data_IF_335924444374
#
_entry.id   IF_335924444374
#
_cell.length_a   1.000
_cell.length_b   1.000
_cell.length_c   1.000
_cell.angle_alpha   90.00
_cell.angle_beta   90.00
_cell.angle_gamma   90.00
#
_symmetry.space_group_name_H-M   'P 1'
#
loop_
_entity.id
_entity.type
_entity.pdbx_description
1 polymer ?
#
# COMPACT_ATOMS: atom_id res chain seq x y z
N UNK A 1 -11.22 -16.02 -57.78
CA UNK A 1 -9.62 -16.82 -57.30
C UNK A 1 -8.61 -16.19 -56.55
N UNK A 2 -8.73 -16.30 -55.83
CA UNK A 2 -7.82 -16.28 -54.77
C UNK A 2 -6.02 -16.91 -55.21
N UNK A 3 -5.02 -16.26 -55.57
CA UNK A 3 -3.83 -17.18 -56.37
C UNK A 3 -3.33 -17.91 -54.61
N UNK A 4 -3.45 -19.58 -54.92
CA UNK A 4 -2.87 -20.52 -54.12
C UNK A 4 -1.66 -20.25 -54.16
N UNK A 5 -0.77 -19.34 -54.76
CA UNK A 5 0.34 -18.98 -54.85
C UNK A 5 1.00 -18.16 -53.72
N UNK A 6 -0.16 -17.17 -53.37
CA UNK A 6 0.02 -16.01 -52.15
C UNK A 6 0.37 -16.91 -50.74
N UNK A 7 -0.71 -18.22 -50.53
CA UNK A 7 -0.85 -19.11 -49.57
C UNK A 7 0.42 -19.71 -49.05
N UNK A 8 1.37 -19.77 -49.85
CA UNK A 8 2.49 -20.62 -50.10
C UNK A 8 3.74 -20.16 -49.17
N UNK A 9 3.60 -19.26 -49.31
CA UNK A 9 5.08 -17.90 -49.01
C UNK A 9 4.66 -17.05 -47.73
N UNK A 10 3.51 -17.65 -46.89
CA UNK A 10 3.34 -17.09 -45.30
C UNK A 10 3.55 -17.99 -44.27
N UNK A 11 3.49 -19.59 -44.99
CA UNK A 11 3.99 -20.84 -43.94
C UNK A 11 5.43 -20.89 -43.49
N UNK A 12 6.26 -20.53 -44.09
CA UNK A 12 7.98 -20.21 -43.26
C UNK A 12 8.25 -18.93 -42.26
N UNK A 13 7.27 -17.92 -42.25
CA UNK A 13 7.34 -16.65 -41.17
C UNK A 13 6.56 -17.36 -40.45
N UNK A 14 5.80 -18.06 -40.23
CA UNK A 14 5.56 -18.66 -38.91
C UNK A 14 6.09 -19.88 -37.71
N UNK A 15 7.46 -20.00 -38.44
CA UNK A 15 8.17 -20.80 -38.00
C UNK A 15 9.49 -20.37 -37.29
N UNK A 16 9.68 -19.04 -37.43
CA UNK A 16 10.54 -18.56 -36.51
C UNK A 16 10.57 -17.83 -35.22
N UNK A 17 9.31 -17.83 -34.49
CA UNK A 17 8.62 -17.57 -33.85
C UNK A 17 9.70 -17.93 -32.53
N UNK A 18 10.89 -18.51 -32.40
CA UNK A 18 11.34 -19.24 -31.50
C UNK A 18 12.56 -18.27 -30.67
N UNK A 19 12.68 -17.05 -31.35
CA UNK A 19 13.42 -16.03 -30.27
C UNK A 19 12.79 -14.57 -29.86
N UNK A 20 11.38 -15.25 -29.47
CA UNK A 20 10.73 -13.93 -28.93
C UNK A 20 10.11 -14.52 -27.64
N UNK A 21 9.94 -13.06 -26.66
CA UNK A 21 9.97 -12.93 -24.94
C UNK A 21 10.48 -12.67 -24.44
N UNK A 22 10.24 -12.28 -23.13
CA UNK A 22 11.30 -11.42 -22.06
C UNK A 22 12.62 -12.26 -21.99
N UNK A 23 13.51 -11.77 -22.64
CA UNK A 23 15.10 -12.09 -22.27
C UNK A 23 15.14 -11.28 -20.97
N UNK A 24 15.91 -12.14 -20.03
CA UNK A 24 16.81 -11.78 -19.28
C UNK A 24 18.47 -12.67 -18.46
N UNK A 25 19.11 -12.42 -18.87
CA UNK A 25 20.06 -13.19 -18.45
C UNK A 25 20.84 -12.44 -17.09
N UNK A 26 19.94 -12.11 -15.98
CA UNK A 26 20.42 -11.75 -15.00
C UNK A 26 19.66 -12.23 -14.36
N UNK A 27 19.73 -11.75 -12.77
CA UNK A 27 19.21 -12.46 -11.41
C UNK A 27 18.18 -11.72 -10.84
N UNK A 28 17.54 -10.09 -11.37
CA UNK A 28 16.54 -10.04 -11.25
C UNK A 28 15.58 -9.53 -11.99
N UNK A 29 14.20 -9.77 -11.03
CA UNK A 29 13.08 -9.46 -11.70
C UNK A 29 13.16 -8.60 -12.32
N UNK A 30 12.36 -9.10 -14.10
CA UNK A 30 11.66 -7.98 -14.93
C UNK A 30 10.66 -7.80 -14.47
N UNK A 31 9.78 -8.19 -13.70
CA UNK A 31 8.73 -8.30 -13.04
C UNK A 31 8.33 -7.47 -11.97
N UNK A 32 8.22 -5.84 -11.88
CA UNK A 32 8.11 -5.64 -10.60
C UNK A 32 6.83 -5.22 -10.20
N UNK A 33 6.62 -5.04 -9.01
CA UNK A 33 5.67 -4.49 -8.54
C UNK A 33 5.23 -2.92 -8.82
N UNK A 34 3.99 -2.29 -9.66
CA UNK A 34 3.97 -1.10 -10.24
C UNK A 34 2.55 -0.56 -9.33
N UNK A 35 2.67 0.46 -8.84
CA UNK A 35 1.84 1.06 -7.86
C UNK A 35 1.05 2.01 -8.57
N UNK A 36 -0.41 2.15 -8.49
CA UNK A 36 -1.48 3.04 -9.17
C UNK A 36 -1.66 3.66 -7.78
N UNK A 37 -2.22 5.19 -8.47
CA UNK A 37 -2.82 5.95 -7.63
C UNK A 37 -3.69 6.78 -7.81
N UNK A 38 -5.12 7.25 -7.18
CA UNK A 38 -5.99 7.71 -8.05
C UNK A 38 -6.60 8.58 -6.70
N UNK A 39 -6.46 9.63 -6.89
CA UNK A 39 -6.78 10.81 -5.90
C UNK A 39 -8.43 11.36 -6.11
N UNK A 40 -9.07 11.04 -5.25
CA UNK A 40 -10.42 12.11 -5.00
C UNK A 40 -10.55 13.12 -3.78
N UNK A 41 -11.00 14.68 -4.71
CA UNK A 41 -11.69 15.48 -3.92
C UNK A 41 -12.73 15.65 -3.59
N UNK A 42 -13.37 16.50 -2.71
CA UNK A 42 -14.33 17.01 -2.17
C UNK A 42 -14.47 18.08 -1.47
N UNK A 43 -14.68 19.21 -2.41
CA UNK A 43 -14.56 20.27 -1.19
C UNK A 43 -15.75 20.57 -0.44
N UNK A 44 -15.61 21.10 1.08
CA UNK A 44 -16.82 21.41 1.48
C UNK A 44 -16.65 23.00 2.67
N UNK A 45 -17.74 23.38 2.55
CA UNK A 45 -18.12 24.61 2.82
C UNK A 45 -18.05 24.40 4.60
N UNK A 46 -17.20 25.83 4.98
CA UNK A 46 -16.97 26.16 6.22
C UNK A 46 -17.64 27.01 6.69
N UNK A 47 -18.01 26.90 8.20
CA UNK A 47 -19.27 28.31 8.95
C UNK A 47 -18.50 27.80 10.58
N UNK A 48 -18.15 29.52 10.66
CA UNK A 48 -17.45 29.32 12.35
C UNK A 48 -16.82 28.63 12.71
N UNK A 49 -15.38 28.37 11.83
CA UNK A 49 -14.64 27.09 12.29
C UNK A 49 -15.10 25.42 12.31
N UNK A 50 -16.25 25.39 11.66
CA UNK A 50 -16.61 24.30 11.74
C UNK A 50 -17.09 23.99 10.12
N UNK A 51 -17.62 22.24 10.12
CA UNK A 51 -18.21 22.27 8.85
C UNK A 51 -19.70 22.68 8.69
N UNK A 52 -20.18 23.71 7.38
CA UNK A 52 -21.26 24.04 7.25
C UNK A 52 -22.22 23.31 7.11
N UNK A 53 -23.68 23.75 7.90
CA UNK A 53 -25.19 23.10 8.13
C UNK A 53 -25.38 21.73 6.40
N UNK A 54 -25.45 20.73 6.94
CA UNK A 54 -25.53 19.85 6.30
C UNK A 54 -24.08 19.24 4.70
N UNK A 55 -22.95 19.69 5.24
CA UNK A 55 -21.86 19.19 4.41
C UNK A 55 -21.60 18.25 5.19
N UNK A 56 -21.44 17.56 6.85
CA UNK A 56 -21.91 16.49 7.21
C UNK A 56 -22.13 14.86 6.18
N UNK A 57 -23.66 15.71 5.93
CA UNK A 57 -24.48 14.39 5.28
C UNK A 57 -23.50 14.32 4.01
N UNK A 58 -23.27 15.28 3.57
CA UNK A 58 -23.00 15.18 1.95
C UNK A 58 -21.47 14.93 1.63
N UNK A 59 -20.62 14.92 2.92
CA UNK A 59 -19.62 13.81 2.71
C UNK A 59 -19.98 13.12 3.07
N UNK A 60 -20.29 12.36 3.78
CA UNK A 60 -20.90 10.89 3.63
C UNK A 60 -21.91 9.90 3.08
N UNK A 61 -22.66 11.08 2.30
CA UNK A 61 -22.90 10.41 0.87
C UNK A 61 -22.21 10.20 -0.23
N UNK A 62 -21.05 10.96 -0.31
CA UNK A 62 -19.99 10.85 -1.19
C UNK A 62 -19.15 9.66 -1.27
N UNK A 63 -18.62 9.82 0.51
CA UNK A 63 -18.01 8.30 1.29
C UNK A 63 -18.79 6.91 0.53
N UNK A 64 -20.18 7.12 1.13
CA UNK A 64 -20.71 5.90 0.49
C UNK A 64 -20.79 5.39 -0.87
N UNK A 65 -21.15 6.99 -1.83
CA UNK A 65 -20.87 7.00 -3.10
C UNK A 65 -19.56 6.03 -3.89
N UNK A 66 -18.50 7.09 -3.19
CA UNK A 66 -17.04 6.29 -3.35
C UNK A 66 -16.90 4.88 -2.93
N UNK A 67 -17.76 4.00 -2.26
CA UNK A 67 -17.08 2.53 -1.72
C UNK A 67 -16.10 2.83 -0.75
N UNK A 68 -16.03 3.71 0.17
CA UNK A 68 -14.83 3.91 0.99
C UNK A 68 -15.11 2.43 1.79
N UNK A 69 -13.61 1.80 1.79
CA UNK A 69 -12.66 0.81 2.52
C UNK A 69 -11.61 0.52 2.86
N UNK A 70 -11.29 -0.84 3.42
CA UNK A 70 -10.05 -0.67 3.67
C UNK A 70 -8.68 -0.67 2.49
N UNK A 71 -7.67 0.02 3.10
CA UNK A 71 -6.96 0.62 1.75
C UNK A 71 -7.08 2.38 1.32
N UNK A 72 -8.42 2.87 1.46
CA UNK A 72 -8.44 3.84 1.32
C UNK A 72 -7.69 5.15 2.33
N UNK A 73 -6.73 6.19 2.02
CA UNK A 73 -6.62 6.64 2.89
C UNK A 73 -7.26 8.06 2.61
N UNK A 74 -7.96 8.38 4.08
CA UNK A 74 -8.59 9.98 4.27
C UNK A 74 -7.91 11.07 4.78
N UNK A 75 -7.25 12.14 3.77
CA UNK A 75 -6.81 13.33 4.42
C UNK A 75 -7.74 14.76 4.39
N UNK A 76 -7.56 15.67 4.81
CA UNK A 76 -7.85 17.24 4.54
C UNK A 76 -6.45 18.07 4.51
N UNK A 77 -6.96 18.72 3.45
CA UNK A 77 -6.34 19.98 2.53
C UNK A 77 -6.97 20.94 3.85
N UNK A 78 -6.54 22.08 4.66
CA UNK A 78 -6.74 23.00 5.34
C UNK A 78 -5.81 23.99 5.25
N UNK A 79 -4.92 24.47 4.27
CA UNK A 79 -3.27 25.38 4.09
C UNK A 79 -3.86 26.57 5.12
N UNK A 80 -5.20 26.95 4.75
CA UNK A 80 -5.42 28.59 5.50
C UNK A 80 -6.19 28.58 7.06
N UNK A 81 -6.32 26.87 7.80
CA UNK A 81 -6.13 27.00 9.02
C UNK A 81 -7.48 27.29 9.18
N UNK A 82 -8.78 27.37 8.17
CA UNK A 82 -9.92 27.88 8.42
C UNK A 82 -10.69 26.94 9.14
N UNK A 83 -10.49 25.52 9.40
CA UNK A 83 -12.16 24.88 10.19
C UNK A 83 -10.85 24.16 11.05
N UNK A 84 -10.67 24.48 12.42
CA UNK A 84 -9.68 23.64 13.63
C UNK A 84 -10.97 22.39 13.88
N UNK A 85 -12.14 22.88 13.50
CA UNK A 85 -13.24 21.80 14.63
C UNK A 85 -13.78 21.45 13.04
N UNK A 86 -13.52 21.56 12.10
CA UNK A 86 -14.07 20.46 11.15
C UNK A 86 -13.19 19.27 10.84
N UNK A 87 -11.87 19.18 11.22
CA UNK A 87 -11.08 18.08 11.28
C UNK A 87 -12.16 16.71 12.79
N UNK A 88 -13.03 16.94 13.68
CA UNK A 88 -13.18 16.57 14.11
C UNK A 88 -14.43 15.64 13.46
N UNK A 89 -15.39 17.04 13.29
CA UNK A 89 -16.25 16.36 12.08
C UNK A 89 -15.92 15.52 11.12
N UNK A 90 -14.97 15.61 10.56
CA UNK A 90 -14.80 14.93 9.28
C UNK A 90 -14.34 13.51 9.79
N UNK A 91 -13.67 13.67 11.02
CA UNK A 91 -12.99 12.35 11.79
C UNK A 91 -14.49 11.24 12.23
N UNK A 92 -15.44 12.26 12.70
CA UNK A 92 -16.42 11.45 13.10
C UNK A 92 -17.61 10.85 11.87
N UNK A 93 -17.21 11.57 11.10
CA UNK A 93 -17.74 10.63 9.43
C UNK A 93 -16.67 9.38 8.77
N UNK A 94 -15.55 9.65 8.73
CA UNK A 94 -14.65 8.67 8.72
C UNK A 94 -14.52 7.66 9.48
N UNK A 95 -14.55 7.71 10.59
CA UNK A 95 -14.85 6.59 11.51
C UNK A 95 -16.40 5.79 11.26
N UNK A 96 -17.28 6.61 11.12
CA UNK A 96 -18.35 5.26 10.85
C UNK A 96 -17.88 4.21 9.74
N UNK A 97 -16.82 4.62 8.76
CA UNK A 97 -16.31 3.30 7.48
C UNK A 97 -15.36 2.68 7.91
N UNK A 98 -14.83 2.63 9.47
CA UNK A 98 -13.60 2.21 10.04
C UNK A 98 -12.48 2.39 9.63
N UNK A 99 -12.33 3.59 9.25
CA UNK A 99 -11.05 4.59 8.63
C UNK A 99 -10.50 5.65 9.41
N UNK A 100 -9.30 6.13 10.09
CA UNK A 100 -8.80 7.07 10.22
C UNK A 100 -7.96 8.36 9.39
N UNK A 101 -8.24 9.37 9.56
CA UNK A 101 -8.31 10.80 9.20
C UNK A 101 -6.12 10.28 9.06
N UNK A 102 -5.48 10.31 7.59
CA UNK A 102 -4.16 10.21 7.55
C UNK A 102 -3.59 11.51 7.79
N UNK A 103 -1.93 11.70 8.48
CA UNK A 103 -1.62 12.92 8.52
C UNK A 103 -0.65 13.43 7.67
N UNK A 104 -1.01 12.09 6.13
CA UNK A 104 0.11 12.88 5.03
C UNK A 104 -0.35 13.69 4.57
N UNK A 105 0.22 15.22 3.54
CA UNK A 105 0.14 16.18 3.55
C UNK A 105 -0.50 15.76 1.88
N UNK A 106 -2.06 16.33 1.76
CA UNK A 106 -2.36 15.56 0.28
C UNK A 106 -1.89 16.61 -0.99
N UNK A 107 -1.50 15.48 -2.04
CA UNK A 107 -1.43 16.27 -3.37
C UNK A 107 -2.79 16.85 -3.87
N UNK A 108 -2.84 18.02 -4.04
CA UNK A 108 -3.94 18.71 -4.28
C UNK A 108 -3.59 19.34 -5.39
N UNK A 109 -4.83 19.14 -6.86
CA UNK A 109 -4.73 19.70 -8.24
C UNK A 109 -5.11 20.99 -8.27
N UNK A 110 -5.53 21.51 -7.40
CA UNK A 110 -5.82 23.15 -7.43
C UNK A 110 -6.07 23.90 -6.01
N UNK A 111 -5.65 25.51 -6.33
CA UNK A 111 -6.73 26.10 -5.17
C UNK A 111 -7.45 25.30 -4.05
N UNK A 112 -8.14 25.98 -3.47
CA UNK A 112 -9.02 26.33 -2.49
C UNK A 112 -9.81 27.44 -2.57
N UNK A 113 -11.01 27.53 -2.65
CA UNK A 113 -11.92 28.44 -2.64
C UNK A 113 -12.05 29.27 -1.11
N UNK A 114 -11.77 30.58 -0.49
CA UNK A 114 -12.12 30.86 0.24
C UNK A 114 -13.25 30.38 1.54
N UNK A 115 -13.32 29.93 2.25
CA UNK A 115 -14.32 29.68 3.08
C UNK A 115 -14.83 27.73 3.01
N UNK A 116 -13.71 27.59 2.85
CA UNK A 116 -13.80 25.98 1.93
C UNK A 116 -12.07 24.93 2.25
N UNK A 117 -12.60 23.84 3.17
CA UNK A 117 -11.86 22.58 2.94
C UNK A 117 -11.58 21.82 2.25
N UNK A 118 -10.89 21.15 1.54
CA UNK A 118 -11.18 19.84 1.01
C UNK A 118 -10.40 18.58 1.59
N UNK A 119 -11.53 17.42 1.63
CA UNK A 119 -11.13 16.11 1.68
C UNK A 119 -10.89 15.48 0.88
N UNK A 120 -9.31 14.30 0.89
CA UNK A 120 -8.97 13.92 -0.22
C UNK A 120 -9.40 12.48 0.31
N UNK A 121 -9.51 11.62 -0.78
CA UNK A 121 -9.60 10.19 -0.59
C UNK A 121 -8.26 9.79 -1.70
N UNK A 122 -7.39 9.35 -1.36
CA UNK A 122 -6.40 8.33 -1.82
C UNK A 122 -6.83 6.94 -1.73
N UNK A 123 -6.80 6.23 -3.01
CA UNK A 123 -6.71 5.26 -3.48
C UNK A 123 -5.74 4.69 -3.94
N UNK A 124 -4.84 3.42 -3.22
CA UNK A 124 -3.45 3.08 -3.82
C UNK A 124 -3.90 1.28 -4.26
N UNK A 125 -3.21 1.26 -5.44
CA UNK A 125 -3.09 -0.40 -6.00
C UNK A 125 -1.68 -0.90 -6.45
N UNK A 126 -0.98 -1.95 -5.73
CA UNK A 126 0.11 -2.61 -6.13
C UNK A 126 -0.65 -4.02 -7.23
N UNK A 127 0.17 -3.63 -8.14
CA UNK A 127 -0.09 -4.98 -8.93
C UNK A 127 1.29 -5.56 -10.27
N UNK A 128 1.12 -6.41 -10.11
CA UNK A 128 2.76 -6.77 -10.98
C UNK A 128 2.03 -7.10 -12.42
N UNK A 129 2.26 -6.26 -13.78
CA UNK A 129 1.67 -6.22 -14.85
C UNK A 129 2.43 -7.54 -15.55
N UNK A 130 1.82 -7.74 -16.59
CA UNK A 130 2.15 -9.20 -17.85
C UNK A 130 2.38 -10.98 -16.81
N UNK A 131 2.41 -10.76 -15.27
CA UNK A 131 2.07 -12.00 -14.94
C UNK A 131 1.04 -13.07 -14.69
N UNK A 132 0.67 -14.04 -15.11
CA UNK A 132 1.84 -14.74 -15.55
C UNK A 132 2.68 -14.49 -17.04
N UNK A 133 3.67 -14.69 -16.88
CA UNK A 133 4.38 -14.26 -18.66
C UNK A 133 4.68 -16.01 -19.56
N UNK A 134 3.31 -16.24 -20.07
CA UNK A 134 4.08 -17.63 -20.68
C UNK A 134 4.81 -17.26 -22.21
N UNK A 135 5.51 -15.76 -22.79
CA UNK A 135 6.01 -15.46 -23.86
C UNK A 135 7.57 -16.42 -24.26
N UNK A 136 7.86 -17.52 -22.79
CA UNK A 136 8.91 -18.48 -23.79
C UNK A 136 8.68 -19.35 -22.64
N UNK A 137 8.73 -20.85 -23.48
CA UNK A 137 8.31 -21.73 -22.62
C UNK A 137 9.72 -22.00 -21.77
N UNK A 138 9.42 -22.76 -20.72
CA UNK A 138 9.93 -23.16 -19.78
C UNK A 138 11.10 -25.05 -20.45
N UNK A 139 11.01 -25.10 -21.56
CA UNK A 139 11.68 -26.08 -21.29
C UNK A 139 13.03 -26.32 -22.17
N UNK A 140 13.54 -25.62 -22.45
CA UNK A 140 14.84 -25.51 -23.46
C UNK A 140 15.32 -24.18 -23.13
N UNK A 141 16.84 -23.87 -22.60
CA UNK A 141 17.21 -22.41 -22.28
C UNK A 141 18.66 -22.57 -22.76
N UNK A 142 19.26 -21.93 -23.89
CA UNK A 142 20.62 -22.40 -24.18
C UNK A 142 21.11 -20.79 -24.39
N UNK A 143 20.33 -19.75 -23.82
CA UNK A 143 20.91 -18.22 -23.57
C UNK A 143 20.97 -18.34 -22.27
N UNK A 144 21.43 -18.75 -21.80
CA UNK A 144 21.19 -18.39 -19.40
C UNK A 144 20.27 -17.50 -19.66
N UNK A 145 19.37 -17.45 -19.84
CA UNK A 145 18.40 -16.63 -19.62
C UNK A 145 17.61 -17.13 -18.11
N UNK A 146 16.96 -16.50 -17.52
CA UNK A 146 15.56 -16.90 -15.85
C UNK A 146 14.41 -16.77 -17.20
N UNK A 147 13.61 -17.74 -16.08
CA UNK A 147 11.96 -17.88 -16.79
C UNK A 147 11.75 -16.90 -17.29
N UNK A 148 10.61 -16.78 -18.05
CA UNK A 148 9.74 -15.75 -18.23
C UNK A 148 9.11 -15.08 -17.25
N UNK A 149 8.69 -15.83 -16.51
CA UNK A 149 7.92 -16.20 -15.03
C UNK A 149 8.94 -15.48 -14.10
N UNK A 150 9.91 -15.57 -13.80
CA UNK A 150 10.66 -14.87 -13.27
C UNK A 150 10.32 -13.63 -12.25
N UNK A 151 10.31 -13.97 -11.17
CA UNK A 151 9.52 -12.83 -9.84
C UNK A 151 8.05 -12.95 -10.23
N UNK A 152 7.50 -13.25 -10.90
CA UNK A 152 6.01 -13.20 -11.04
C UNK A 152 5.76 -13.49 -9.41
N UNK A 153 5.73 -14.52 -9.18
CA UNK A 153 5.38 -15.48 -8.11
C UNK A 153 4.94 -14.30 -6.69
N UNK A 154 6.67 -14.15 -6.79
CA UNK A 154 7.29 -13.39 -5.52
C UNK A 154 7.01 -11.99 -5.72
N UNK A 155 6.48 -10.94 -6.77
CA UNK A 155 6.63 -9.68 -6.72
C UNK A 155 4.92 -9.73 -6.70
N UNK A 156 4.09 -10.56 -7.33
CA UNK A 156 2.73 -10.66 -7.22
C UNK A 156 1.99 -10.86 -5.88
N UNK A 157 2.47 -11.90 -5.21
CA UNK A 157 2.68 -12.00 -3.54
C UNK A 157 2.83 -11.00 -2.71
N UNK A 158 4.06 -10.48 -3.04
CA UNK A 158 4.79 -9.19 -2.43
C UNK A 158 3.50 -7.73 -2.31
N UNK A 159 2.80 -7.39 -3.39
CA UNK A 159 1.98 -6.63 -4.32
C UNK A 159 0.81 -6.83 -3.69
N UNK A 160 0.57 -8.00 -3.29
CA UNK A 160 -1.26 -8.36 -2.50
C UNK A 160 -1.11 -8.56 -1.13
N UNK A 161 0.44 -8.91 -0.65
CA UNK A 161 0.46 -8.64 0.79
C UNK A 161 0.37 -7.36 1.70
N UNK A 162 1.56 -5.98 0.97
CA UNK A 162 1.73 -4.75 1.46
C UNK A 162 -0.05 -4.42 1.23
N UNK A 163 0.21 -3.62 2.81
CA UNK A 163 -1.11 -3.28 3.76
C UNK A 163 -0.97 -1.59 2.79
N UNK A 164 0.46 -0.82 2.57
CA UNK A 164 0.61 0.35 1.89
C UNK A 164 1.12 0.49 0.86
N UNK A 165 0.75 0.05 -0.22
CA UNK A 165 1.41 0.40 -1.17
C UNK A 165 2.11 1.59 -1.68
N UNK A 166 1.54 2.55 -0.91
CA UNK A 166 3.19 3.71 -1.53
C UNK A 166 4.54 3.28 -0.89
N UNK A 167 3.93 2.26 0.03
CA UNK A 167 5.80 2.26 0.61
C UNK A 167 6.23 1.19 -0.28
N UNK A 168 6.31 0.74 -1.06
CA UNK A 168 6.56 0.08 -2.51
C UNK A 168 7.45 1.29 -3.25
N UNK A 169 6.99 2.29 -3.50
CA UNK A 169 7.86 3.17 -3.94
C UNK A 169 8.81 4.26 -2.44
N UNK A 170 7.94 4.48 -1.81
CA UNK A 170 8.51 5.82 -1.17
C UNK A 170 9.30 5.12 0.41
N UNK A 171 9.45 3.77 0.54
CA UNK A 171 9.50 3.29 1.68
C UNK A 171 8.50 4.17 2.94
N UNK A 172 8.28 2.76 3.69
CA UNK A 172 8.15 3.57 5.09
C UNK A 172 8.97 4.46 5.65
N UNK A 173 8.54 5.67 5.88
CA UNK A 173 9.74 6.65 6.83
C UNK A 173 9.52 5.48 8.33
N UNK A 174 10.80 5.08 8.48
CA UNK A 174 11.18 4.51 9.86
C UNK A 174 10.92 5.42 10.84
N UNK A 175 10.59 5.04 12.08
CA UNK A 175 10.28 6.04 13.40
C UNK A 175 11.78 6.53 13.36
N UNK A 176 11.15 7.62 13.63
CA UNK A 176 12.90 8.78 13.80
C UNK A 176 13.38 8.42 14.89
N UNK A 177 14.40 7.57 14.75
CA UNK A 177 15.28 7.02 15.87
C UNK A 177 14.69 5.52 16.97
N UNK A 178 15.27 4.72 16.51
CA UNK A 178 15.09 3.83 17.84
C UNK A 178 15.82 4.43 18.92
N UNK A 179 15.16 5.51 20.17
CA UNK A 179 16.12 5.65 21.20
C UNK A 179 16.08 4.21 21.58
N UNK A 180 17.99 4.56 21.58
CA UNK A 180 19.08 3.66 22.34
C UNK A 180 19.33 3.68 23.66
N UNK A 181 18.44 4.72 24.41
CA UNK A 181 17.87 4.53 25.70
C UNK A 181 16.76 3.47 26.23
N UNK A 182 15.75 3.13 25.41
CA UNK A 182 15.34 2.25 25.47
C UNK A 182 15.60 1.22 24.80
N UNK A 183 16.40 0.95 24.23
CA UNK A 183 16.73 -0.13 23.53
C UNK A 183 17.48 -0.62 24.91
N UNK A 184 18.35 -0.07 25.13
CA UNK A 184 19.21 -0.24 26.19
C UNK A 184 18.64 -0.77 27.55
N UNK A 185 17.72 -0.25 28.00
CA UNK A 185 16.46 -0.88 28.82
C UNK A 185 16.34 -2.33 29.05
N UNK A 186 15.98 -2.55 27.87
CA UNK A 186 15.12 -4.07 27.66
C UNK A 186 17.06 -4.96 28.41
N UNK A 187 17.97 -4.43 27.30
CA UNK A 187 19.12 -5.32 27.87
C UNK A 187 19.59 -5.21 29.42
N UNK A 188 19.14 -3.85 29.55
CA UNK A 188 19.90 -3.58 31.13
C UNK A 188 18.71 -4.87 32.19
N UNK A 189 17.79 -4.51 31.75
CA UNK A 189 16.68 -5.73 32.90
C UNK A 189 17.14 -6.86 32.73
N UNK A 190 17.65 -7.47 31.09
CA UNK A 190 18.09 -8.77 31.31
C UNK A 190 19.49 -9.06 31.73
N UNK A 191 20.23 -7.76 32.35
CA UNK A 191 21.08 -8.14 32.97
C UNK A 191 21.22 -8.55 34.40
N UNK A 192 20.08 -7.60 34.84
CA UNK A 192 19.81 -7.14 36.30
C UNK A 192 19.00 -8.34 36.63
N UNK A 193 18.12 -8.82 35.88
CA UNK A 193 17.57 -9.74 35.91
C UNK A 193 18.10 -11.21 37.52
N UNK A 194 17.74 -11.51 38.20
CA UNK A 194 18.01 -12.21 39.23
C UNK A 194 18.21 -13.64 38.76
N UNK A 195 18.91 -14.98 38.96
CA UNK A 195 18.55 -16.19 38.71
C UNK A 195 17.09 -16.11 39.21
N UNK A 196 16.49 -17.33 38.98
CA UNK A 196 15.21 -17.91 39.65
C UNK A 196 15.70 -18.58 40.69
N UNK A 197 17.23 -19.24 40.91
CA UNK A 197 17.59 -19.83 41.84
C UNK A 197 18.18 -18.87 43.60
N UNK A 198 17.92 -17.71 42.95
CA UNK A 198 18.61 -16.66 43.92
C UNK A 198 17.38 -16.33 45.13
N UNK A 199 16.17 -16.73 45.36
CA UNK A 199 15.46 -16.72 46.06
C UNK A 199 15.37 -17.91 46.95
N UNK A 200 15.64 -18.03 47.89
CA UNK A 200 15.89 -19.44 49.21
C UNK A 200 14.46 -20.35 48.91
N UNK A 201 14.53 -21.27 49.05
CA UNK A 201 13.10 -22.19 49.20
C UNK A 201 12.43 -21.95 49.92
N UNK A 202 11.03 -21.79 49.45
CA UNK A 202 10.32 -21.18 50.35
C UNK A 202 9.93 -23.03 51.39
N UNK A 203 9.98 -22.40 52.83
CA UNK A 203 9.99 -23.48 53.36
C UNK A 203 8.30 -23.66 53.18
N UNK A 204 7.82 -25.20 52.79
CA UNK A 204 6.59 -25.45 52.71
C UNK A 204 6.29 -26.55 54.19
N UNK A 205 4.98 -26.04 55.50
CA UNK A 205 4.82 -26.07 56.22
C UNK A 205 3.21 -27.25 55.94
N UNK A 206 4.07 -28.06 55.77
CA UNK A 206 2.81 -29.49 55.91
C UNK A 206 2.38 -29.76 57.31
N UNK A 207 1.58 -28.89 56.74
CA UNK A 207 0.52 -29.16 58.76
C UNK A 207 -0.68 -30.14 58.24
N UNK A 208 -0.18 -31.42 58.98
CA UNK A 208 -0.99 -32.63 59.01
C UNK A 208 -2.58 -32.29 59.54
N UNK A 209 -3.54 -32.84 58.99
CA UNK A 209 -5.18 -33.21 59.86
C UNK A 209 -5.05 -34.76 59.45
#
# INVERSE_FOLDING_TARGET
>A
MIKQSILASLLPALLLGGCMGTENRGLESVHQPVVSRSDYALDLGVSGGALAGGEQQRLAGWMTTMRLGYGDRVTIDDPAGEAPAARGDIAAVVAQYGLLLSDDAPVTPAPLAPGTIRVVVTRMHAGVPRCPDWSRDASNEFQANTSSNYGCAINSNLAAMVANPADLVRGAPGAETTDTAVAYKAIDTYRKKAPTGAGGLSATTTGGK
#
